data_IF_229076295299
#
_entry.id   IF_229076295299
#
_cell.length_a   1.000
_cell.length_b   1.000
_cell.length_c   1.000
_cell.angle_alpha   90.00
_cell.angle_beta   90.00
_cell.angle_gamma   90.00
#
_symmetry.space_group_name_H-M   'P 1'
#
loop_
_entity.id
_entity.type
_entity.pdbx_description
1 polymer ?
#
# COMPACT_ATOMS: atom_id res chain seq x y z
N UNK A 1 -18.27 3.26 9.45
CA UNK A 1 -17.23 3.75 7.97
C UNK A 1 -16.22 3.07 7.82
N UNK A 2 -16.08 3.44 6.30
CA UNK A 2 -14.82 2.35 5.85
C UNK A 2 -13.95 2.86 5.55
N UNK A 3 -12.60 2.72 6.29
CA UNK A 3 -11.46 3.18 6.84
C UNK A 3 -10.36 2.54 6.06
N UNK A 4 -9.65 3.04 4.58
CA UNK A 4 -8.38 2.36 4.24
C UNK A 4 -7.72 2.68 5.64
N UNK A 5 -6.65 1.71 5.63
CA UNK A 5 -5.56 1.79 6.21
C UNK A 5 -4.46 1.38 4.79
N UNK A 6 -3.55 2.80 4.87
CA UNK A 6 -2.26 2.38 3.96
C UNK A 6 -1.29 3.20 4.09
N UNK A 7 -0.20 2.33 3.20
CA UNK A 7 1.25 3.18 4.41
C UNK A 7 2.02 2.30 3.41
N UNK A 8 3.85 3.17 4.27
CA UNK A 8 4.56 2.70 3.48
C UNK A 8 5.29 0.67 3.82
N UNK A 9 6.00 -0.14 2.77
CA UNK A 9 6.31 -1.68 2.96
C UNK A 9 7.07 -1.65 3.79
N UNK A 10 8.00 -1.08 3.93
CA UNK A 10 8.98 -0.93 4.94
C UNK A 10 8.83 -0.56 6.32
N UNK A 11 6.86 -0.40 6.61
CA UNK A 11 6.73 -0.21 8.12
C UNK A 11 6.43 -1.45 8.62
N UNK A 12 6.60 -2.18 9.38
CA UNK A 12 6.57 -3.68 10.24
C UNK A 12 6.38 -4.12 11.45
N UNK A 13 6.27 -2.90 12.26
CA UNK A 13 5.12 -2.83 13.84
C UNK A 13 4.00 -2.36 14.08
N UNK A 14 3.28 -3.69 14.10
CA UNK A 14 1.69 -3.16 14.31
C UNK A 14 1.59 -1.85 15.16
N UNK A 15 2.70 -1.26 16.21
CA UNK A 15 2.36 -0.28 17.09
C UNK A 15 2.01 0.70 16.26
N UNK A 16 2.53 1.02 15.01
CA UNK A 16 2.05 1.96 14.17
C UNK A 16 1.18 2.36 13.72
N UNK A 17 0.47 1.25 13.58
CA UNK A 17 -1.25 1.30 13.08
C UNK A 17 -1.79 1.45 14.47
N UNK A 18 -1.67 0.89 15.48
CA UNK A 18 -2.76 1.35 16.59
C UNK A 18 -2.67 2.40 16.89
N UNK A 19 -1.55 3.56 17.16
CA UNK A 19 -1.49 4.74 17.44
C UNK A 19 -2.25 5.50 16.53
N UNK A 20 -1.99 5.45 15.07
CA UNK A 20 -2.35 6.39 14.45
C UNK A 20 -3.44 5.74 13.97
N UNK A 21 -3.89 4.76 13.86
CA UNK A 21 -5.75 4.35 14.34
C UNK A 21 -6.44 5.33 15.34
N UNK A 22 -5.38 5.33 16.69
CA UNK A 22 -5.82 5.86 17.80
C UNK A 22 -6.01 7.16 17.73
N UNK A 23 -4.69 8.13 17.02
CA UNK A 23 -4.79 9.34 17.19
C UNK A 23 -5.84 9.99 16.10
N UNK A 24 -6.13 9.16 15.29
CA UNK A 24 -6.63 9.51 14.05
C UNK A 24 -8.24 9.60 14.41
N UNK A 25 -8.66 9.09 15.65
CA UNK A 25 -9.88 8.75 16.27
C UNK A 25 -10.71 7.48 15.67
N UNK A 26 -9.85 6.93 14.26
CA UNK A 26 -10.56 6.18 13.70
C UNK A 26 -11.43 4.72 14.01
N UNK A 27 -10.59 4.72 15.21
CA UNK A 27 -10.54 2.99 16.01
C UNK A 27 -12.51 3.52 16.59
N UNK A 28 -13.32 4.97 16.65
CA UNK A 28 -14.35 4.79 17.10
C UNK A 28 -15.21 4.77 15.84
N UNK A 29 -14.76 4.92 15.10
CA UNK A 29 -15.62 5.51 13.55
C UNK A 29 -15.48 4.17 13.06
N UNK A 30 -14.67 3.13 12.63
CA UNK A 30 -14.64 2.30 11.96
C UNK A 30 -15.45 0.84 11.67
N UNK A 31 -16.34 0.97 10.82
CA UNK A 31 -16.88 -0.20 10.52
C UNK A 31 -16.28 -1.75 9.45
N UNK A 32 -15.49 -1.04 8.57
CA UNK A 32 -15.11 -2.00 7.89
C UNK A 32 -13.49 -1.41 7.00
N UNK A 33 -12.43 -2.21 7.45
CA UNK A 33 -11.01 -1.89 7.38
C UNK A 33 -10.64 -2.12 5.82
N UNK A 34 -10.09 -1.46 5.03
CA UNK A 34 -9.76 -1.28 3.15
C UNK A 34 -8.23 -1.54 3.30
N UNK A 35 -7.68 -2.63 2.60
CA UNK A 35 -6.48 -2.68 2.70
C UNK A 35 -5.96 -3.08 1.15
N UNK A 36 -4.86 -3.07 0.27
CA UNK A 36 -4.74 -3.49 -0.71
C UNK A 36 -3.55 -4.80 -0.78
N UNK A 37 -3.52 -5.05 0.82
CA UNK A 37 -3.24 -6.34 0.64
C UNK A 37 -1.58 -6.59 0.32
N UNK A 38 -0.66 -6.11 0.40
CA UNK A 38 0.76 -5.43 0.05
C UNK A 38 1.36 -5.62 1.14
N UNK A 39 2.90 -5.84 1.20
CA UNK A 39 3.64 -5.72 2.59
C UNK A 39 3.80 -4.59 3.38
N UNK A 40 3.90 -4.72 4.68
CA UNK A 40 3.61 -3.63 5.24
C UNK A 40 3.27 -3.20 6.21
N UNK A 41 2.63 -1.59 6.26
CA UNK A 41 1.30 -1.20 6.78
C UNK A 41 -0.03 -1.94 5.68
N UNK A 42 0.19 -2.27 5.17
CA UNK A 42 -1.07 -2.95 4.39
C UNK A 42 -1.58 -4.46 5.22
N UNK A 43 -0.37 -4.85 4.96
CA UNK A 43 -0.66 -6.56 5.86
C UNK A 43 -1.14 -6.38 7.33
N UNK A 44 -0.45 -5.14 7.73
CA UNK A 44 -0.36 -4.54 9.49
C UNK A 44 -2.01 -4.22 9.74
N UNK A 45 -2.65 -3.69 8.37
CA UNK A 45 -3.90 -2.92 8.60
C UNK A 45 -5.14 -4.50 8.66
N UNK A 46 -4.72 -5.65 8.00
CA UNK A 46 -5.39 -6.45 8.34
C UNK A 46 -5.12 -7.15 9.61
N UNK A 47 -3.99 -7.16 10.12
CA UNK A 47 -3.78 -7.68 11.40
C UNK A 47 -4.03 -7.27 12.60
N UNK A 48 -4.40 -5.65 12.13
CA UNK A 48 -5.64 -4.84 13.35
C UNK A 48 -6.66 -5.29 13.14
N UNK A 49 -7.15 -5.17 12.34
CA UNK A 49 -8.31 -5.25 12.07
C UNK A 49 -9.00 -7.04 12.49
N UNK A 50 -8.05 -8.35 12.44
CA UNK A 50 -8.36 -9.28 12.88
C UNK A 50 -8.61 -9.07 14.66
N UNK A 51 -7.30 -8.06 15.12
CA UNK A 51 -7.27 -7.83 16.80
C UNK A 51 -8.18 -7.29 17.39
N UNK A 52 -8.91 -6.70 16.41
CA UNK A 52 -10.05 -6.05 16.78
C UNK A 52 -11.51 -5.99 16.85
N UNK A 53 -11.41 -7.88 15.78
CA UNK A 53 -12.40 -7.98 15.57
C UNK A 53 -13.55 -7.25 14.46
N UNK A 54 -12.78 -6.35 13.66
CA UNK A 54 -13.28 -5.62 12.71
C UNK A 54 -13.24 -6.09 10.83
N UNK A 55 -14.63 -6.04 10.57
CA UNK A 55 -14.65 -6.75 8.83
C UNK A 55 -13.51 -5.87 8.19
N UNK A 56 -12.58 -6.60 7.34
CA UNK A 56 -11.78 -6.09 6.82
C UNK A 56 -11.99 -6.61 4.80
N UNK A 57 -12.17 -5.62 4.31
CA UNK A 57 -11.54 -6.14 2.51
C UNK A 57 -10.39 -5.94 2.11
N UNK A 58 -10.06 -7.20 1.30
CA UNK A 58 -8.51 -6.46 0.45
C UNK A 58 -8.57 -6.26 -0.45
N UNK A 59 -8.07 -5.32 -1.70
CA UNK A 59 -8.06 -5.33 -2.82
C UNK A 59 -6.63 -5.07 -3.64
N UNK A 60 -6.34 -6.42 -3.56
CA UNK A 60 -4.88 -6.47 -4.59
C UNK A 60 -5.30 -6.04 -6.52
N UNK A 61 -4.04 -5.83 -6.28
CA UNK A 61 -3.68 -5.13 -7.78
C UNK A 61 -3.43 -6.40 -8.51
N UNK A 62 -4.11 -6.01 -9.56
CA UNK A 62 -4.66 -7.03 -10.79
C UNK A 62 -3.58 -6.70 -12.08
N UNK A 63 -1.82 -6.74 -11.84
CA UNK A 63 -0.92 -6.43 -12.42
C UNK A 63 -1.04 -7.24 -13.73
N UNK A 64 -1.53 -8.80 -13.71
CA UNK A 64 -1.97 -9.41 -14.94
C UNK A 64 -3.20 -8.86 -15.88
N UNK A 65 -3.96 -7.96 -15.19
CA UNK A 65 -4.99 -7.80 -16.08
C UNK A 65 -4.29 -6.30 -16.99
N UNK A 66 -4.47 -7.02 -18.27
CA UNK A 66 -4.18 -5.87 -19.72
C UNK A 66 -5.25 -5.35 -19.85
N UNK A 67 -6.51 -6.28 -20.33
CA UNK A 67 -7.79 -5.45 -20.55
C UNK A 67 -8.98 -4.26 -19.61
N UNK A 68 -8.04 -3.85 -18.86
CA UNK A 68 -8.90 -2.92 -17.97
C UNK A 68 -8.63 -1.32 -18.38
N UNK A 69 -9.65 -0.49 -18.38
CA UNK A 69 -9.29 1.13 -19.14
C UNK A 69 -8.16 1.80 -18.25
N UNK A 70 -7.13 2.95 -18.88
CA UNK A 70 -6.02 2.96 -18.46
C UNK A 70 -5.12 2.34 -18.11
N UNK A 71 -4.70 0.96 -18.11
CA UNK A 71 -3.69 -0.04 -18.14
C UNK A 71 -2.68 0.09 -18.90
N UNK A 72 -1.51 0.66 -18.53
CA UNK A 72 -0.63 0.97 -19.02
C UNK A 72 0.46 -0.60 -19.22
N UNK A 73 0.46 -1.13 -20.31
CA UNK A 73 1.33 -2.83 -20.56
C UNK A 73 3.00 -2.19 -20.95
N UNK A 74 3.58 -2.98 -19.61
CA UNK A 74 4.93 -3.46 -19.82
C UNK A 74 5.54 -4.76 -19.62
N UNK A 75 6.54 -4.75 -20.63
CA UNK A 75 7.43 -6.16 -20.73
C UNK A 75 8.25 -6.37 -19.76
N UNK A 76 8.06 -7.63 -18.80
CA UNK A 76 8.84 -7.77 -17.54
C UNK A 76 9.71 -8.56 -17.81
N UNK A 77 10.96 -8.34 -18.26
CA UNK A 77 11.72 -9.57 -18.72
C UNK A 77 12.78 -10.07 -17.34
N UNK A 78 12.59 -11.34 -17.40
CA UNK A 78 13.10 -12.36 -16.56
C UNK A 78 14.47 -12.62 -16.57
N UNK A 79 15.18 -11.69 -15.40
CA UNK A 79 16.63 -11.65 -15.91
C UNK A 79 17.06 -13.08 -14.76
N UNK A 80 16.51 -13.76 -14.47
CA UNK A 80 17.10 -15.02 -13.60
C UNK A 80 16.72 -16.28 -14.66
N UNK A 81 16.45 -16.40 -15.78
CA UNK A 81 16.02 -17.16 -16.15
C UNK A 81 16.59 -17.36 -18.01
N UNK A 82 17.01 -18.64 -18.04
CA UNK A 82 17.53 -18.99 -19.62
C UNK A 82 16.56 -18.63 -20.60
N UNK A 83 15.17 -18.81 -19.71
CA UNK A 83 14.27 -18.79 -20.57
C UNK A 83 13.57 -17.19 -20.94
N UNK A 84 13.57 -16.84 -21.84
CA UNK A 84 13.51 -15.67 -22.60
C UNK A 84 11.76 -15.40 -23.05
N UNK A 85 11.33 -15.80 -21.59
CA UNK A 85 10.09 -15.82 -21.64
C UNK A 85 9.53 -14.04 -21.04
N UNK A 86 8.87 -13.37 -21.95
CA UNK A 86 8.50 -11.88 -21.71
C UNK A 86 7.14 -11.95 -20.83
N UNK A 87 6.95 -11.71 -19.79
CA UNK A 87 5.31 -11.35 -18.98
C UNK A 87 5.21 -10.00 -19.35
N UNK A 88 4.20 -10.02 -19.95
CA UNK A 88 2.98 -8.43 -19.92
C UNK A 88 2.59 -8.15 -18.52
N UNK A 89 2.44 -7.32 -17.89
CA UNK A 89 2.04 -6.82 -16.68
C UNK A 89 1.44 -4.93 -17.08
N UNK A 90 0.52 -4.96 -16.43
CA UNK A 90 -0.20 -3.95 -16.04
C UNK A 90 0.40 -3.07 -14.78
N UNK A 91 1.69 -1.89 -15.65
CA UNK A 91 2.21 -1.49 -14.19
C UNK A 91 1.47 -0.19 -13.91
N UNK A 92 0.52 -0.02 -13.88
CA UNK A 92 -0.70 0.88 -13.10
C UNK A 92 -1.17 0.32 -12.57
N UNK A 93 -1.28 -1.43 -12.51
CA UNK A 93 -2.60 -1.62 -11.49
C UNK A 93 -2.33 -0.97 -9.63
N UNK A 94 -1.22 -0.63 -9.10
CA UNK A 94 -1.18 -0.93 -7.47
C UNK A 94 -2.00 0.77 -7.66
N UNK A 95 -1.84 1.68 -8.92
CA UNK A 95 -2.57 3.11 -8.75
C UNK A 95 -3.80 2.71 -9.02
N UNK A 96 -4.48 1.73 -9.70
CA UNK A 96 -5.62 1.54 -10.31
C UNK A 96 -6.44 0.70 -8.97
N UNK A 97 -5.82 0.03 -8.34
CA UNK A 97 -6.17 -0.06 -7.15
C UNK A 97 -6.91 1.13 -6.00
N UNK A 98 -5.62 1.11 -5.78
CA UNK A 98 -5.57 2.49 -5.08
C UNK A 98 -6.93 3.60 -5.14
N UNK A 99 -6.99 4.01 -6.52
CA UNK A 99 -8.25 4.95 -6.60
C UNK A 99 -9.59 3.84 -6.42
N UNK A 100 -9.76 2.65 -6.56
CA UNK A 100 -11.03 1.71 -6.76
C UNK A 100 -11.38 2.05 -5.19
N UNK A 101 -10.41 1.61 -4.32
CA UNK A 101 -10.40 1.52 -3.62
C UNK A 101 -10.53 3.01 -2.41
N UNK A 102 -10.41 4.26 -3.01
CA UNK A 102 -10.38 5.58 -2.93
C UNK A 102 -11.89 5.94 -3.11
N UNK A 103 -12.58 5.56 -3.77
CA UNK A 103 -13.94 5.61 -4.11
C UNK A 103 -15.23 4.32 -3.37
N UNK A 104 -14.53 3.69 -3.01
CA UNK A 104 -14.91 2.72 -2.06
C UNK A 104 -14.95 3.22 -0.92
N UNK A 105 -14.09 3.53 -0.13
CA UNK A 105 -14.02 3.64 1.35
C UNK A 105 -14.51 5.22 1.54
N UNK A 106 -13.94 5.42 2.79
CA UNK A 106 -14.46 7.00 3.30
C UNK A 106 -13.82 7.47 3.97
N UNK A 107 -13.10 7.22 4.18
CA UNK A 107 -11.66 7.73 5.10
C UNK A 107 -10.15 6.90 4.80
N UNK A 108 -9.03 7.90 5.08
CA UNK A 108 -7.55 7.27 4.87
C UNK A 108 -6.86 7.32 6.58
N UNK A 109 -6.07 6.39 6.59
CA UNK A 109 -5.16 6.39 7.65
C UNK A 109 -3.99 5.99 6.90
N UNK A 110 -2.86 7.08 6.91
CA UNK A 110 -1.91 6.58 6.43
C UNK A 110 -0.48 6.84 6.95
N UNK A 111 0.28 5.38 7.22
CA UNK A 111 1.48 5.59 7.84
C UNK A 111 2.38 5.17 6.57
N UNK A 112 3.07 7.09 7.07
CA UNK A 112 3.77 6.91 5.62
C UNK A 112 5.22 7.10 6.05
N UNK A 113 6.25 6.42 5.28
CA UNK A 113 7.79 7.21 5.62
C UNK A 113 8.10 8.93 5.16
N UNK A 114 7.02 9.39 4.26
CA UNK A 114 7.19 10.59 3.40
C UNK A 114 8.46 10.35 2.23
N UNK A 115 8.10 9.20 1.60
CA UNK A 115 9.00 8.57 0.31
C UNK A 115 7.84 7.95 -0.35
N UNK A 116 7.49 6.99 -0.03
CA UNK A 116 6.36 5.80 -0.69
C UNK A 116 6.03 6.64 -2.04
N UNK A 117 6.00 6.52 -2.92
CA UNK A 117 5.48 7.09 -3.97
C UNK A 117 3.41 6.43 -4.28
N UNK A 118 3.37 5.15 -3.58
CA UNK A 118 2.22 4.54 -3.65
C UNK A 118 1.48 5.01 -2.45
N UNK A 119 1.68 5.60 -1.38
CA UNK A 119 1.49 5.84 -0.63
C UNK A 119 1.06 6.88 -0.72
N UNK A 120 1.53 8.12 -1.23
CA UNK A 120 1.68 9.46 -1.97
C UNK A 120 0.68 9.61 -2.64
N UNK A 121 0.57 8.36 -3.60
CA UNK A 121 -0.82 8.71 -4.95
C UNK A 121 -1.80 8.32 -3.87
N UNK A 122 -2.31 7.42 -3.00
CA UNK A 122 -3.33 7.15 -2.01
C UNK A 122 -4.22 8.39 -1.35
N UNK A 123 -2.72 8.99 -0.75
CA UNK A 123 -3.51 10.22 0.16
C UNK A 123 -3.53 11.58 -0.78
N UNK A 124 -3.14 12.30 -2.19
CA UNK A 124 -3.37 12.36 -2.88
C UNK A 124 -4.64 13.07 -3.98
N UNK A 125 -5.10 11.30 -3.87
CA UNK A 125 -6.61 10.92 -4.18
C UNK A 125 -7.22 10.93 -3.45
N UNK A 126 -7.62 10.29 -2.62
CA UNK A 126 -8.17 10.84 -1.05
C UNK A 126 -9.00 12.16 -0.62
N UNK A 127 -7.65 13.31 -0.59
CA UNK A 127 -7.93 14.35 -0.77
C UNK A 127 -9.08 15.23 -2.23
N UNK A 128 -8.02 14.44 -3.23
CA UNK A 128 -8.99 15.17 -4.37
C UNK A 128 -10.80 14.71 -4.47
N UNK A 129 -10.76 13.82 -3.79
CA UNK A 129 -12.34 13.35 -3.60
C UNK A 129 -13.11 13.98 -2.56
N UNK A 130 -12.51 14.54 -1.88
CA UNK A 130 -12.96 15.42 -0.27
C UNK A 130 -13.11 14.88 0.29
N UNK A 131 -12.54 13.62 0.41
CA UNK A 131 -12.56 12.70 2.07
C UNK A 131 -11.28 12.80 2.50
N UNK A 132 -11.79 12.21 4.41
CA UNK A 132 -10.94 12.26 5.32
C UNK A 132 -9.95 11.48 5.12
N UNK A 133 -8.40 12.14 5.56
CA UNK A 133 -7.21 11.99 5.52
C UNK A 133 -6.44 12.14 6.73
N UNK A 134 -5.96 11.05 7.29
CA UNK A 134 -5.33 11.52 8.60
C UNK A 134 -3.69 10.88 7.97
N UNK A 135 -2.78 11.79 8.10
CA UNK A 135 -0.92 11.15 7.55
C UNK A 135 -0.18 10.87 8.94
N UNK A 136 0.10 10.11 9.17
CA UNK A 136 1.35 9.68 10.30
C UNK A 136 2.68 9.77 9.51
N UNK A 137 3.71 10.63 9.71
CA UNK A 137 4.92 10.44 9.29
C UNK A 137 5.67 9.17 10.46
N UNK A 138 6.31 7.98 9.70
CA UNK A 138 7.32 7.27 10.32
C UNK A 138 8.39 7.42 10.09
N UNK A 139 9.76 7.88 10.60
CA UNK A 139 10.86 7.35 10.40
C UNK A 139 11.49 6.11 10.58
N UNK A 140 12.00 5.30 9.20
CA UNK A 140 12.10 4.05 9.57
C UNK A 140 13.52 4.14 9.10
N UNK A 141 14.72 3.81 9.74
CA UNK A 141 16.03 3.81 9.41
C UNK A 141 16.42 2.92 8.03
N UNK A 142 16.22 3.35 7.42
CA UNK A 142 17.12 2.85 6.52
C UNK A 142 17.61 1.76 6.21
N UNK A 143 17.91 0.64 5.65
CA UNK A 143 18.75 -0.12 5.93
C UNK A 143 19.90 0.20 5.31
N UNK A 144 21.14 0.15 6.18
CA UNK A 144 22.11 0.21 5.10
C UNK A 144 21.85 0.12 3.48
N UNK A 145 22.21 0.50 2.31
CA UNK A 145 22.12 0.06 0.95
C UNK A 145 23.21 -1.48 0.97
N UNK A 146 23.16 -2.04 0.54
CA UNK A 146 24.02 -3.42 0.35
C UNK A 146 24.87 -2.22 -0.97
N UNK A 147 25.88 -1.76 -0.76
CA UNK A 147 26.85 -1.28 -1.32
C UNK A 147 27.32 -2.32 -2.65
N UNK A 148 27.10 -1.81 -3.80
CA UNK A 148 27.27 -3.17 -4.73
C UNK A 148 28.96 -3.39 -4.61
N UNK A 149 29.67 -2.62 -4.18
CA UNK A 149 31.02 -2.61 -4.07
C UNK A 149 31.30 -3.68 -2.63
N UNK A 150 30.62 -4.02 -1.89
CA UNK A 150 30.17 -4.81 -0.67
C UNK A 150 30.45 -6.05 -1.63
N UNK A 151 29.87 -5.98 -2.59
CA UNK A 151 30.34 -7.99 -2.98
C UNK A 151 31.75 -7.70 -3.55
N UNK A 152 32.67 -8.74 -3.50
CA UNK A 152 33.77 -8.88 -3.16
C UNK A 152 33.72 -9.41 -4.75
N UNK A 153 34.10 -8.29 -5.48
CA UNK A 153 34.90 -8.72 -7.20
C UNK A 153 35.78 -9.98 -6.99
N UNK A 154 35.19 -11.17 -7.14
CA UNK A 154 35.64 -12.28 -7.23
C UNK A 154 36.27 -12.24 -8.74
#
# INVERSE_FOLDING_TARGET
MKVIIAGSRNITQLKYVEEAMFKSNAYKMVTEVVSGGARGVDSLAIDWAKKHKVKYTVKKAEWNKLDVPGAVIEIHHNDDSQDLAYRYYNSRAGLQRNEEMGRYADALVAIWDGKSPGTKHMIDFMKSLGKKVYVMIVKVPTPPKKKKDDRIPI
#
